data_IF_546084133371
#
_entry.id   IF_546084133371
#
_cell.length_a   1.000
_cell.length_b   1.000
_cell.length_c   1.000
_cell.angle_alpha   90.00
_cell.angle_beta   90.00
_cell.angle_gamma   90.00
#
_symmetry.space_group_name_H-M   'P 1'
#
loop_
_entity.id
_entity.type
_entity.pdbx_description
1 polymer ?
#
# COMPACT_ATOMS: atom_id res chain seq x y z
N UNK A 1 -11.56 18.96 6.86
CA UNK A 1 -11.39 17.75 7.49
C UNK A 1 -9.95 17.33 6.89
N UNK A 2 -8.98 16.82 7.33
CA UNK A 2 -7.71 16.37 6.99
C UNK A 2 -7.83 15.19 6.87
N UNK A 3 -7.27 14.15 5.08
CA UNK A 3 -6.87 13.02 5.45
C UNK A 3 -6.04 12.50 5.81
N UNK A 4 -6.43 11.45 6.72
CA UNK A 4 -4.79 11.22 7.33
C UNK A 4 -4.28 10.05 6.24
N UNK A 5 -3.33 10.10 5.82
CA UNK A 5 -2.49 8.93 5.02
C UNK A 5 -1.90 7.60 5.96
N UNK A 6 -2.72 6.69 5.72
CA UNK A 6 -1.88 5.29 6.40
C UNK A 6 -0.51 4.71 5.51
N UNK A 7 0.66 4.58 6.15
CA UNK A 7 1.54 3.98 5.33
C UNK A 7 1.65 2.70 4.91
N UNK A 8 2.28 2.07 3.63
CA UNK A 8 2.44 0.99 3.03
C UNK A 8 2.13 -0.11 3.85
N UNK A 9 2.82 -0.24 5.21
CA UNK A 9 3.10 -1.11 6.63
C UNK A 9 1.26 -1.24 6.98
N UNK A 10 0.80 -0.41 7.53
CA UNK A 10 -0.41 -0.33 7.84
C UNK A 10 -1.66 -1.12 7.36
N UNK A 11 -1.56 -0.58 6.24
CA UNK A 11 -2.51 -1.25 4.53
C UNK A 11 -2.43 -2.49 4.27
N UNK A 12 -0.88 -3.47 4.68
CA UNK A 12 -0.69 -4.89 4.42
C UNK A 12 -0.99 -5.70 5.69
N UNK A 13 -0.46 -4.94 6.65
CA UNK A 13 -0.39 -5.35 8.04
C UNK A 13 -2.51 -5.71 8.18
N UNK A 14 -2.99 -5.13 7.87
CA UNK A 14 -4.40 -5.19 7.93
C UNK A 14 -5.25 -6.73 6.69
N UNK A 15 -4.19 -6.60 5.74
CA UNK A 15 -4.59 -7.47 5.34
C UNK A 15 -4.28 -8.62 5.53
N UNK A 16 -3.29 -8.45 6.71
CA UNK A 16 -2.44 -10.38 7.16
C UNK A 16 -3.16 -10.27 8.51
N UNK A 17 -4.29 -9.63 8.95
CA UNK A 17 -4.79 -9.86 9.72
C UNK A 17 -6.36 -10.14 9.50
N UNK A 18 -6.76 -9.91 8.20
CA UNK A 18 -7.43 -10.33 7.72
C UNK A 18 -7.74 -11.48 7.16
N UNK A 19 -6.64 -12.21 6.42
CA UNK A 19 -6.10 -13.52 6.24
C UNK A 19 -6.10 -14.36 7.90
N UNK A 20 -5.82 -13.99 8.51
CA UNK A 20 -5.93 -14.58 9.75
C UNK A 20 -7.54 -14.51 10.28
N UNK A 21 -8.48 -14.33 10.18
CA UNK A 21 -9.99 -14.59 10.26
C UNK A 21 -10.19 -13.22 11.54
N UNK A 22 -9.50 -12.37 11.80
CA UNK A 22 -10.12 -10.90 12.52
C UNK A 22 -10.58 -10.23 12.03
N UNK A 23 -11.49 -10.01 12.84
CA UNK A 23 -12.83 -9.05 12.88
C UNK A 23 -12.43 -7.87 12.39
N UNK A 24 -12.83 -7.04 11.76
CA UNK A 24 -12.96 -5.69 11.24
C UNK A 24 -12.60 -4.38 12.38
N UNK A 25 -12.96 -5.05 13.42
CA UNK A 25 -13.06 -3.93 14.37
C UNK A 25 -11.79 -4.30 15.10
N UNK A 26 -11.33 -5.41 15.69
CA UNK A 26 -9.92 -5.68 15.95
C UNK A 26 -8.74 -4.86 15.07
N UNK A 27 -8.91 -5.13 13.85
CA UNK A 27 -7.81 -4.47 13.06
C UNK A 27 -7.94 -2.73 13.11
N UNK A 28 -8.71 -2.28 13.32
CA UNK A 28 -9.23 -0.61 13.22
C UNK A 28 -8.39 -0.08 14.80
N UNK A 29 -8.86 -1.07 15.94
CA UNK A 29 -8.09 -0.99 17.19
C UNK A 29 -6.49 -0.96 17.19
N UNK A 30 -6.33 -2.66 16.71
CA UNK A 30 -4.80 -2.32 16.81
C UNK A 30 -4.03 -1.89 15.91
N UNK A 31 -4.58 -1.36 14.39
CA UNK A 31 -3.77 -1.08 13.42
C UNK A 31 -4.02 0.62 13.64
N UNK A 32 -5.08 1.48 14.78
CA UNK A 32 -5.39 2.88 14.59
C UNK A 32 -6.17 3.71 13.53
N UNK A 33 -6.55 2.89 13.10
CA UNK A 33 -7.18 3.06 11.79
C UNK A 33 -8.89 3.42 11.97
N UNK A 34 -8.93 5.08 11.90
CA UNK A 34 -10.28 5.51 12.75
C UNK A 34 -11.54 5.17 11.67
N UNK A 35 -11.49 4.72 10.76
CA UNK A 35 -12.67 3.99 9.21
C UNK A 35 -12.32 2.90 9.26
N UNK A 36 -13.65 1.62 9.94
CA UNK A 36 -13.52 0.88 9.31
C UNK A 36 -13.63 0.12 7.94
N UNK A 37 -14.40 1.44 7.11
CA UNK A 37 -14.29 1.09 5.78
C UNK A 37 -13.25 1.26 4.91
N UNK A 38 -12.33 1.67 5.36
CA UNK A 38 -10.78 1.66 4.86
C UNK A 38 -10.43 0.80 4.73
N UNK A 39 -10.34 -0.14 6.06
CA UNK A 39 -9.97 -1.84 5.89
C UNK A 39 -11.04 -2.56 5.11
N UNK A 40 -12.39 -2.27 4.84
CA UNK A 40 -13.17 -2.52 3.80
C UNK A 40 -12.23 -2.71 2.16
N UNK A 41 -12.15 -1.42 2.05
CA UNK A 41 -11.80 -0.96 0.77
C UNK A 41 -10.28 -2.05 0.48
N UNK A 42 -9.51 -1.47 1.71
CA UNK A 42 -7.97 -2.73 1.25
C UNK A 42 -8.00 -3.65 1.27
N UNK A 43 -8.72 -4.79 1.78
CA UNK A 43 -9.38 -6.14 1.58
C UNK A 43 -9.66 -6.52 0.13
N UNK A 44 -11.03 -5.26 -0.13
CA UNK A 44 -11.62 -5.33 -1.40
C UNK A 44 -10.66 -5.41 -2.86
N UNK A 45 -9.46 -4.47 -2.56
CA UNK A 45 -8.29 -4.15 -3.41
C UNK A 45 -7.64 -5.36 -3.55
N UNK A 46 -6.96 -6.20 -2.07
CA UNK A 46 -6.70 -7.44 -2.26
C UNK A 46 -7.08 -8.37 -2.68
N UNK A 47 -8.58 -8.46 -2.86
CA UNK A 47 -9.29 -9.40 -3.14
C UNK A 47 -9.02 -9.86 -4.89
N UNK A 48 -9.40 -8.25 -5.32
CA UNK A 48 -9.40 -8.15 -6.95
C UNK A 48 -7.76 -8.34 -7.49
N UNK A 49 -6.77 -8.38 -6.67
CA UNK A 49 -5.57 -7.68 -7.17
C UNK A 49 -4.77 -6.74 -7.59
N UNK A 50 -5.40 -5.76 -6.51
CA UNK A 50 -5.12 -3.95 -6.85
C UNK A 50 -4.28 -3.83 -5.97
N UNK A 51 -3.15 -4.30 -5.35
CA UNK A 51 -2.26 -3.84 -4.61
C UNK A 51 -1.51 -2.50 -5.24
N UNK A 52 -1.41 -2.24 -6.45
CA UNK A 52 -1.07 -1.45 -7.22
C UNK A 52 -1.46 -0.47 -6.53
N UNK A 53 -2.43 -0.13 -6.16
CA UNK A 53 -3.66 1.20 -5.37
C UNK A 53 -2.95 1.51 -4.06
N UNK A 54 -1.92 0.75 -3.54
CA UNK A 54 -2.18 1.36 -1.77
C UNK A 54 -0.40 1.85 -2.21
N UNK A 55 0.12 2.36 -3.37
CA UNK A 55 1.76 3.51 -3.19
C UNK A 55 0.70 4.55 -3.71
N UNK A 56 -0.64 4.72 -4.35
CA UNK A 56 -1.58 6.14 -4.67
C UNK A 56 -1.33 6.93 -3.51
N UNK A 57 -0.66 8.04 -4.31
CA UNK A 57 -0.94 9.53 -3.17
C UNK A 57 -1.95 10.03 -2.53
N UNK A 58 -2.08 10.07 -1.43
CA UNK A 58 -3.65 10.30 -1.02
C UNK A 58 -3.77 12.08 -1.33
N UNK A 59 -4.92 12.30 -2.10
CA UNK A 59 -5.64 13.34 -2.34
C UNK A 59 -5.27 13.96 -3.84
N UNK A 60 -4.45 12.78 -4.38
CA UNK A 60 -5.01 13.19 -6.07
C UNK A 60 -5.96 12.31 -6.62
N UNK A 61 -7.34 13.02 -7.39
CA UNK A 61 -8.23 12.76 -7.92
C UNK A 61 -8.24 11.55 -8.43
N UNK A 62 -8.59 10.40 -8.51
CA UNK A 62 -8.94 9.15 -9.22
C UNK A 62 -9.31 9.64 -10.72
N UNK A 63 -8.74 9.68 -11.68
CA UNK A 63 -9.19 9.82 -13.02
C UNK A 63 -9.32 8.26 -13.35
N UNK A 64 -10.53 8.02 -13.47
CA UNK A 64 -11.43 6.77 -14.20
C UNK A 64 -11.16 7.01 -15.14
N UNK A 65 -10.40 5.69 -16.15
CA UNK A 65 -10.63 5.41 -17.67
C UNK A 65 -8.81 6.37 -17.98
N UNK A 66 -8.15 6.46 -17.00
CA UNK A 66 -6.56 6.48 -17.60
C UNK A 66 -6.59 5.15 -17.55
N UNK A 67 -6.25 4.30 -18.84
CA UNK A 67 -5.26 3.31 -19.06
C UNK A 67 -4.48 2.90 -18.00
N UNK A 68 -3.89 2.01 -17.90
CA UNK A 68 -2.51 1.68 -17.76
C UNK A 68 -1.98 2.06 -18.70
N UNK A 69 -1.27 3.47 -18.79
CA UNK A 69 -0.10 3.58 -19.28
C UNK A 69 0.65 2.41 -18.68
N UNK A 70 0.98 1.85 -19.26
CA UNK A 70 1.85 1.22 -19.28
C UNK A 70 3.40 2.62 -18.61
N UNK A 71 3.88 2.32 -17.38
CA UNK A 71 4.66 3.10 -16.82
C UNK A 71 5.83 3.40 -17.68
N UNK A 72 5.66 4.84 -18.09
CA UNK A 72 6.83 4.88 -18.61
C UNK A 72 7.89 4.69 -18.86
N UNK A 73 8.59 4.13 -19.47
CA UNK A 73 10.01 3.31 -19.57
C UNK A 73 11.11 3.80 -18.17
N UNK A 74 10.73 5.12 -18.16
CA UNK A 74 11.11 6.22 -17.24
C UNK A 74 11.08 6.26 -15.95
N UNK A 75 9.57 6.03 -15.92
CA UNK A 75 8.72 5.35 -14.37
C UNK A 75 9.04 4.17 -13.84
N UNK A 76 9.19 3.20 -14.62
CA UNK A 76 9.60 1.89 -14.39
C UNK A 76 11.20 1.40 -13.75
N UNK A 77 12.00 1.99 -14.72
CA UNK A 77 13.28 2.39 -14.65
C UNK A 77 13.42 3.55 -12.89
N UNK A 78 12.86 4.28 -12.68
CA UNK A 78 12.84 4.82 -11.54
C UNK A 78 12.30 3.99 -10.29
N UNK A 79 11.47 3.08 -10.67
CA UNK A 79 10.85 2.42 -9.17
C UNK A 79 12.19 1.33 -9.15
N UNK A 80 12.60 0.75 -10.51
CA UNK A 80 13.66 -0.44 -10.16
C UNK A 80 15.16 0.00 -9.46
N UNK A 81 15.45 1.23 -10.01
CA UNK A 81 16.73 2.38 -9.11
C UNK A 81 16.31 2.30 -7.64
N UNK A 82 15.25 2.73 -7.75
CA UNK A 82 14.93 2.72 -5.79
C UNK A 82 14.79 1.18 -5.04
N UNK A 83 14.47 0.34 -5.89
CA UNK A 83 14.82 -0.90 -4.98
C UNK A 83 15.65 -1.51 -4.89
N UNK A 84 16.20 -1.22 -6.01
CA UNK A 84 17.96 -1.49 -5.96
C UNK A 84 18.87 -1.07 -4.94
N UNK A 85 18.40 0.35 -4.97
CA UNK A 85 19.12 0.70 -3.66
C UNK A 85 18.69 0.97 -2.51
N UNK A 86 17.51 0.25 -1.85
CA UNK A 86 16.74 -0.19 -0.99
C UNK A 86 17.78 -1.74 -0.39
N UNK A 87 17.62 -2.54 -1.58
CA UNK A 87 18.50 -3.72 -1.13
C UNK A 87 20.27 -3.48 -1.45
N UNK A 88 21.01 -2.36 -1.65
CA UNK A 88 22.13 -2.14 -1.32
C UNK A 88 22.64 -1.78 0.17
N UNK A 89 21.18 -0.71 0.49
CA UNK A 89 21.81 -0.78 1.75
C UNK A 89 21.59 -1.68 2.62
N UNK A 90 20.56 -2.47 2.68
CA UNK A 90 20.17 -3.83 3.43
C UNK A 90 21.51 -4.72 3.25
N UNK A 91 21.98 -5.35 2.32
CA UNK A 91 23.37 -5.70 2.25
C UNK A 91 24.11 -5.11 2.90
N UNK A 92 24.70 -3.95 2.91
CA UNK A 92 25.37 -3.16 3.78
C UNK A 92 25.46 -3.05 5.12
N UNK A 93 24.26 -3.24 5.59
CA UNK A 93 23.86 -3.23 7.17
C UNK A 93 23.46 -4.50 7.52
N UNK A 94 23.50 -5.74 6.58
CA UNK A 94 23.91 -6.84 7.08
C UNK A 94 25.28 -7.57 7.38
N UNK A 95 26.52 -6.53 6.51
CA UNK A 95 28.35 -6.73 6.77
C UNK A 95 28.31 -5.77 7.50
N UNK A 96 27.81 -5.54 8.36
CA UNK A 96 28.26 -4.69 9.42
C UNK A 96 27.99 -5.87 10.94
#
# INVERSE_FOLDING_TARGET
MVKKAYSLETKLASIEMKKAGKSTKVITETLGVKNKSQVYTWWKWYQNDELYRFYQPVGKQYSYGKERKELSELGQLKLQVKLLKKYRSLTRNQTK
#
